data_IF_070665319432
#
_entry.id   IF_070665319432
#
_cell.length_a   1.000
_cell.length_b   1.000
_cell.length_c   1.000
_cell.angle_alpha   90.00
_cell.angle_beta   90.00
_cell.angle_gamma   90.00
#
_symmetry.space_group_name_H-M   'P 1'
#
loop_
_entity.id
_entity.type
_entity.pdbx_description
1 polymer ?
#
# COMPACT_ATOMS: atom_id res chain seq x y z
N UNK A 1 -40.49 -39.93 -72.26
CA UNK A 1 -40.72 -38.64 -71.29
C UNK A 1 -40.05 -38.68 -70.43
N UNK A 2 -38.85 -37.52 -69.55
CA UNK A 2 -37.88 -37.50 -69.29
C UNK A 2 -37.69 -38.07 -68.06
N UNK A 3 -36.36 -38.56 -67.41
CA UNK A 3 -35.58 -39.15 -66.06
C UNK A 3 -35.88 -37.89 -64.76
N UNK A 4 -35.61 -38.89 -64.03
CA UNK A 4 -35.13 -38.34 -62.96
C UNK A 4 -33.98 -39.35 -62.14
N UNK A 5 -33.01 -39.10 -62.58
CA UNK A 5 -31.75 -39.20 -62.12
C UNK A 5 -31.41 -39.34 -60.90
N UNK A 6 -32.16 -40.49 -60.04
CA UNK A 6 -31.47 -40.83 -58.30
C UNK A 6 -29.88 -41.16 -58.39
N UNK A 7 -29.73 -39.80 -58.12
CA UNK A 7 -28.08 -39.93 -57.48
C UNK A 7 -27.56 -41.29 -56.62
N UNK A 8 -27.43 -42.00 -57.02
CA UNK A 8 -26.81 -43.43 -56.03
C UNK A 8 -25.98 -42.65 -55.18
N UNK A 9 -26.24 -42.10 -53.99
CA UNK A 9 -25.30 -42.46 -52.73
C UNK A 9 -24.75 -43.40 -52.70
N UNK A 10 -23.27 -43.47 -52.96
CA UNK A 10 -22.62 -44.41 -52.96
C UNK A 10 -22.21 -45.32 -51.81
N UNK A 11 -22.01 -46.47 -51.27
CA UNK A 11 -22.03 -47.13 -50.15
C UNK A 11 -20.97 -46.20 -49.26
N UNK A 12 -21.47 -45.98 -48.23
CA UNK A 12 -20.82 -45.18 -47.02
C UNK A 12 -19.92 -46.19 -46.08
N UNK A 13 -18.45 -46.64 -46.55
CA UNK A 13 -17.29 -47.08 -45.75
C UNK A 13 -17.65 -47.11 -44.64
N UNK A 14 -17.80 -48.53 -43.83
CA UNK A 14 -17.45 -48.35 -42.46
C UNK A 14 -16.51 -47.70 -42.28
N UNK A 15 -16.26 -47.01 -40.77
CA UNK A 15 -15.68 -46.71 -40.23
C UNK A 15 -14.66 -47.78 -39.66
N UNK A 16 -13.32 -47.83 -40.14
CA UNK A 16 -12.45 -49.18 -39.68
C UNK A 16 -12.17 -48.54 -38.32
N UNK A 17 -11.96 -49.76 -37.82
CA UNK A 17 -11.54 -49.78 -36.11
C UNK A 17 -10.66 -49.09 -35.84
N UNK A 18 -9.33 -48.83 -36.72
CA UNK A 18 -8.39 -47.80 -36.31
C UNK A 18 -9.22 -46.45 -36.47
N UNK A 19 -9.95 -46.07 -36.68
CA UNK A 19 -10.52 -44.69 -37.12
C UNK A 19 -11.55 -44.74 -35.83
N UNK A 20 -11.75 -45.29 -35.24
CA UNK A 20 -12.95 -45.41 -34.54
C UNK A 20 -12.52 -45.12 -33.29
N UNK A 21 -11.02 -45.70 -33.18
CA UNK A 21 -10.21 -45.83 -32.07
C UNK A 21 -9.43 -44.25 -31.99
N UNK A 22 -9.29 -43.75 -33.00
CA UNK A 22 -8.37 -42.61 -32.96
C UNK A 22 -9.66 -41.59 -32.54
N UNK A 23 -10.56 -41.48 -33.08
CA UNK A 23 -11.80 -40.63 -32.88
C UNK A 23 -11.91 -40.47 -31.20
N UNK A 24 -12.42 -42.05 -30.87
CA UNK A 24 -12.51 -41.99 -29.13
C UNK A 24 -11.40 -41.19 -28.04
N UNK A 25 -10.18 -41.90 -28.93
CA UNK A 25 -8.75 -40.77 -27.97
C UNK A 25 -8.72 -39.25 -28.31
N UNK A 26 -9.23 -38.84 -29.55
CA UNK A 26 -9.42 -37.50 -29.45
C UNK A 26 -10.45 -37.39 -28.74
N UNK A 27 -11.95 -37.56 -28.44
CA UNK A 27 -12.54 -37.21 -27.66
C UNK A 27 -12.47 -37.29 -26.39
N UNK A 28 -11.60 -38.32 -25.73
CA UNK A 28 -10.94 -38.87 -24.10
C UNK A 28 -10.33 -37.23 -24.08
N UNK A 29 -9.44 -37.31 -24.75
CA UNK A 29 -8.38 -36.18 -24.73
C UNK A 29 -8.87 -34.41 -24.27
N UNK A 30 -9.98 -34.35 -25.50
CA UNK A 30 -10.98 -33.15 -25.53
C UNK A 30 -11.53 -32.84 -24.26
N UNK A 31 -12.12 -34.26 -23.99
CA UNK A 31 -12.78 -34.06 -22.85
C UNK A 31 -12.02 -33.78 -21.48
N UNK A 32 -11.04 -34.19 -21.49
CA UNK A 32 -9.27 -34.45 -19.98
C UNK A 32 -9.19 -32.69 -20.28
N UNK A 33 -9.03 -32.13 -21.53
CA UNK A 33 -8.64 -30.47 -21.34
C UNK A 33 -9.78 -29.64 -21.01
N UNK A 34 -11.06 -30.25 -21.29
CA UNK A 34 -12.24 -28.83 -21.08
C UNK A 34 -12.51 -29.38 -19.67
N UNK A 35 -12.62 -30.49 -19.26
CA UNK A 35 -12.46 -30.98 -17.70
C UNK A 35 -11.05 -30.01 -17.16
N UNK A 36 -10.05 -29.97 -17.48
CA UNK A 36 -9.08 -29.49 -16.75
C UNK A 36 -8.92 -27.87 -16.77
N UNK A 37 -9.63 -27.39 -18.01
CA UNK A 37 -9.51 -25.90 -18.28
C UNK A 37 -10.96 -25.59 -17.62
N UNK A 38 -12.34 -25.95 -16.94
CA UNK A 38 -13.24 -25.93 -16.27
C UNK A 38 -12.85 -25.91 -14.81
N UNK A 39 -12.09 -26.42 -14.63
CA UNK A 39 -11.19 -27.12 -13.16
C UNK A 39 -9.81 -25.95 -12.78
N UNK A 40 -9.59 -25.22 -13.75
CA UNK A 40 -8.43 -24.12 -13.61
C UNK A 40 -9.14 -23.57 -12.07
N UNK A 41 -8.20 -23.42 -11.41
CA UNK A 41 -8.55 -22.09 -10.32
C UNK A 41 -8.79 -20.64 -10.90
N UNK A 42 -9.97 -20.34 -10.81
CA UNK A 42 -10.10 -19.16 -11.00
C UNK A 42 -9.78 -17.68 -9.97
N UNK A 43 -9.67 -16.44 -10.34
CA UNK A 43 -9.11 -15.56 -9.52
C UNK A 43 -9.66 -15.33 -7.98
N UNK A 44 -10.56 -15.87 -7.70
CA UNK A 44 -11.64 -15.73 -6.69
C UNK A 44 -11.12 -16.87 -6.08
N UNK A 45 -10.84 -17.74 -6.41
CA UNK A 45 -10.13 -19.17 -5.95
C UNK A 45 -9.10 -19.33 -5.34
N UNK A 46 -7.86 -18.37 -6.11
CA UNK A 46 -6.92 -17.65 -5.72
C UNK A 46 -6.74 -17.06 -4.01
N UNK A 47 -7.84 -16.64 -3.68
CA UNK A 47 -7.80 -14.97 -2.53
C UNK A 47 -8.00 -16.37 -1.63
N UNK A 48 -8.47 -17.85 -1.93
CA UNK A 48 -8.92 -18.69 -0.27
C UNK A 48 -7.26 -19.45 -0.48
N UNK A 49 -6.98 -19.20 -1.70
CA UNK A 49 -5.77 -20.55 -1.79
C UNK A 49 -4.28 -20.55 -1.24
N UNK A 50 -3.92 -21.35 0.24
CA UNK A 50 -2.63 -21.24 0.36
C UNK A 50 -1.48 -21.20 -0.72
N UNK A 51 -1.17 -20.08 -1.06
CA UNK A 51 0.22 -20.10 -2.04
C UNK A 51 1.75 -21.70 -1.56
N UNK A 52 1.82 -21.46 -0.25
CA UNK A 52 2.87 -22.06 -0.33
C UNK A 52 2.42 -23.92 -0.57
N UNK A 53 1.16 -24.30 -0.69
CA UNK A 53 0.46 -25.53 -0.85
C UNK A 53 0.62 -25.61 -2.19
N UNK A 54 0.83 -24.59 -3.23
CA UNK A 54 0.71 -25.13 -4.57
C UNK A 54 2.16 -24.82 -5.35
N UNK A 55 3.08 -24.81 -3.97
CA UNK A 55 4.39 -24.94 -4.99
C UNK A 55 5.16 -26.12 -5.33
N UNK A 56 5.86 -25.78 -6.63
CA UNK A 56 6.46 -26.99 -6.74
C UNK A 56 7.34 -27.55 -5.91
N UNK A 57 7.00 -29.41 -5.46
CA UNK A 57 7.60 -30.18 -4.69
C UNK A 57 9.05 -30.48 -4.84
N UNK A 58 9.51 -30.64 -5.92
CA UNK A 58 11.08 -30.83 -6.43
C UNK A 58 11.67 -29.58 -6.12
N UNK A 59 11.09 -28.21 -6.84
CA UNK A 59 11.43 -26.91 -6.31
C UNK A 59 11.76 -27.10 -4.80
N UNK A 60 11.11 -26.86 -4.00
CA UNK A 60 10.79 -26.86 -2.42
C UNK A 60 11.96 -27.32 -2.18
N UNK A 61 11.64 -29.15 -1.60
CA UNK A 61 13.01 -29.87 -1.28
C UNK A 61 14.47 -29.26 -2.02
N UNK A 62 14.75 -29.04 -3.24
CA UNK A 62 15.69 -28.73 -3.68
C UNK A 62 16.42 -27.66 -3.12
N UNK A 63 15.55 -26.34 -3.17
CA UNK A 63 16.07 -25.27 -2.87
C UNK A 63 15.69 -24.49 -1.11
N UNK A 64 14.61 -24.98 -0.61
CA UNK A 64 14.41 -24.48 0.85
C UNK A 64 15.64 -25.19 1.67
N UNK A 65 16.42 -24.69 2.77
CA UNK A 65 17.28 -25.58 3.61
C UNK A 65 16.67 -25.48 5.05
N UNK A 66 17.08 -26.60 5.56
CA UNK A 66 16.66 -26.95 7.14
C UNK A 66 17.01 -26.01 7.91
N UNK A 67 18.39 -25.74 7.68
CA UNK A 67 18.90 -24.82 8.37
C UNK A 67 19.86 -24.15 7.73
N UNK A 68 20.28 -22.68 8.61
CA UNK A 68 21.30 -22.13 7.74
C UNK A 68 22.77 -21.04 9.11
N UNK A 69 24.02 -21.01 8.63
CA UNK A 69 25.30 -21.23 9.35
C UNK A 69 24.97 -19.70 10.09
N UNK A 70 24.20 -18.80 9.54
CA UNK A 70 24.39 -17.33 9.40
C UNK A 70 23.33 -17.23 9.64
N UNK A 71 22.63 -16.21 10.96
CA UNK A 71 21.36 -16.36 11.11
C UNK A 71 21.35 -14.68 11.83
N UNK A 72 20.10 -13.78 11.63
CA UNK A 72 19.80 -12.75 12.42
C UNK A 72 18.52 -12.53 13.22
N UNK A 73 18.25 -12.95 14.33
CA UNK A 73 17.26 -12.29 15.13
C UNK A 73 16.79 -11.25 14.72
N UNK A 74 15.01 -11.04 14.48
CA UNK A 74 14.61 -10.00 14.26
C UNK A 74 13.32 -9.66 15.41
N UNK A 75 13.65 -8.65 15.84
CA UNK A 75 12.43 -8.43 17.27
C UNK A 75 10.94 -8.23 16.46
N UNK A 76 11.22 -7.50 15.50
CA UNK A 76 9.29 -6.89 15.62
C UNK A 76 9.17 -6.48 14.02
N UNK A 77 8.68 -6.09 13.50
CA UNK A 77 8.45 -5.84 12.06
C UNK A 77 6.94 -4.74 11.97
N UNK A 78 7.04 -3.90 10.91
CA UNK A 78 5.65 -3.10 10.82
C UNK A 78 5.48 -2.77 9.21
N UNK A 79 4.36 -2.23 8.59
CA UNK A 79 3.66 -1.99 8.14
C UNK A 79 3.63 -0.40 7.85
N UNK A 80 3.26 0.09 6.66
CA UNK A 80 3.46 1.89 6.49
C UNK A 80 3.20 1.58 4.96
N UNK A 81 2.00 1.95 4.36
CA UNK A 81 1.26 1.85 3.18
C UNK A 81 1.36 0.40 2.22
N UNK A 82 2.75 0.21 1.52
CA UNK A 82 3.21 -0.71 1.09
C UNK A 82 4.58 -1.11 1.99
N UNK A 83 4.68 -0.29 2.28
CA UNK A 83 6.02 -0.84 3.02
C UNK A 83 6.35 -1.47 3.96
N UNK A 84 7.10 -2.56 4.11
CA UNK A 84 7.17 -3.61 5.45
C UNK A 84 8.81 -3.06 5.45
N UNK A 85 8.86 -3.06 6.79
CA UNK A 85 10.31 -2.98 7.67
C UNK A 85 10.10 -3.77 8.72
N UNK A 86 11.35 -4.37 9.04
CA UNK A 86 11.69 -5.85 10.23
C UNK A 86 12.45 -4.47 10.79
N UNK A 87 12.82 -4.97 12.32
CA UNK A 87 13.42 -4.54 13.22
C UNK A 87 14.11 -5.48 14.34
N UNK A 88 15.37 -5.23 14.33
CA UNK A 88 16.52 -6.19 15.48
C UNK A 88 16.10 -5.73 16.75
N UNK A 89 15.65 -5.16 17.21
CA UNK A 89 14.60 -4.84 18.50
C UNK A 89 13.21 -4.38 18.04
N UNK A 90 12.52 -4.30 19.05
CA UNK A 90 11.35 -3.87 19.31
C UNK A 90 10.86 -2.75 19.39
N UNK A 91 9.93 -2.16 18.05
CA UNK A 91 9.99 -0.85 17.50
C UNK A 91 9.48 0.15 18.68
N UNK A 92 10.56 1.19 18.07
CA UNK A 92 10.01 2.26 18.83
C UNK A 92 11.12 2.29 20.77
N UNK A 93 12.26 1.58 20.41
CA UNK A 93 13.00 1.52 21.62
C UNK A 93 13.96 2.34 21.26
N UNK A 94 14.41 2.79 22.38
CA UNK A 94 15.27 3.64 22.56
C UNK A 94 16.89 3.38 21.80
N UNK A 95 17.34 2.53 21.61
CA UNK A 95 18.51 1.98 20.79
C UNK A 95 18.17 2.35 19.62
N UNK A 96 19.57 2.73 19.11
CA UNK A 96 19.52 2.20 17.37
C UNK A 96 19.48 1.02 17.66
N UNK A 97 18.38 0.72 16.38
CA UNK A 97 17.53 -0.33 15.79
C UNK A 97 19.12 -1.23 14.79
N UNK A 98 19.49 -2.80 15.44
CA UNK A 98 20.31 -3.07 14.38
C UNK A 98 20.25 -3.86 12.89
N UNK A 99 19.23 -3.77 12.44
CA UNK A 99 19.12 -3.33 11.21
C UNK A 99 19.35 -2.03 10.01
N UNK A 100 19.15 -1.05 11.09
CA UNK A 100 19.36 0.21 10.51
C UNK A 100 20.93 0.36 9.60
N UNK A 101 20.85 0.90 8.08
CA UNK A 101 21.86 0.93 7.50
C UNK A 101 22.08 -0.21 6.89
N UNK A 102 21.89 -1.22 6.97
CA UNK A 102 21.78 -2.69 6.47
C UNK A 102 20.82 -3.17 5.17
N UNK A 103 21.78 -3.80 4.02
CA UNK A 103 21.02 -4.04 3.29
C UNK A 103 19.63 -4.86 3.63
N UNK A 104 18.57 -5.13 2.96
CA UNK A 104 17.59 -6.14 3.25
C UNK A 104 17.58 -6.90 2.01
N UNK A 105 17.74 -8.40 1.53
CA UNK A 105 17.78 -9.39 0.52
C UNK A 105 16.86 -9.89 0.08
N UNK A 106 16.15 -9.89 -0.62
CA UNK A 106 15.18 -10.61 -0.78
C UNK A 106 15.15 -11.66 -1.66
N UNK A 107 15.33 -13.48 -1.39
CA UNK A 107 15.84 -14.02 -2.77
C UNK A 107 14.27 -14.94 -2.85
N UNK A 108 13.95 -14.93 -4.22
CA UNK A 108 12.31 -15.75 -4.68
C UNK A 108 13.31 -17.76 -4.61
N UNK A 109 12.11 -17.79 -4.17
CA UNK A 109 12.55 -19.52 -3.74
C UNK A 109 12.59 -20.71 -5.15
N UNK A 110 11.73 -20.18 -5.72
CA UNK A 110 11.04 -20.70 -6.83
C UNK A 110 12.32 -20.17 -7.95
N UNK A 111 12.25 -18.68 -8.27
CA UNK A 111 12.70 -18.18 -9.62
C UNK A 111 14.15 -18.18 -9.49
N UNK A 112 14.46 -17.81 -7.97
CA UNK A 112 16.11 -17.20 -7.56
C UNK A 112 16.59 -15.56 -7.75
N UNK A 113 15.09 -14.71 -8.57
CA UNK A 113 15.27 -13.61 -8.24
C UNK A 113 15.50 -13.21 -6.81
N UNK A 114 15.85 -11.69 -7.13
CA UNK A 114 16.53 -11.01 -5.76
C UNK A 114 15.98 -9.80 -6.54
N UNK A 115 15.46 -9.37 -5.04
CA UNK A 115 15.60 -8.02 -4.33
C UNK A 115 16.23 -7.71 -3.33
N UNK A 116 16.56 -6.10 -3.42
CA UNK A 116 17.71 -5.60 -2.36
C UNK A 116 16.98 -4.15 -1.87
N UNK A 117 16.91 -4.02 -0.97
CA UNK A 117 16.20 -2.52 0.15
C UNK A 117 17.31 -2.44 1.28
N UNK A 118 17.38 -1.53 1.54
CA UNK A 118 18.18 -0.45 2.35
C UNK A 118 17.27 0.37 3.52
N UNK A 119 17.13 -0.46 5.12
CA UNK A 119 16.76 -0.33 5.96
C UNK A 119 17.05 0.80 6.96
N UNK A 120 16.09 2.25 6.60
CA UNK A 120 16.64 3.55 6.91
C UNK A 120 16.07 3.86 8.38
N UNK A 121 15.46 2.89 8.77
CA UNK A 121 15.16 3.26 10.37
C UNK A 121 13.59 3.96 10.79
N UNK A 122 12.98 4.20 9.53
CA UNK A 122 11.92 5.07 9.19
C UNK A 122 10.88 3.84 8.67
N UNK A 123 9.67 4.09 9.09
CA UNK A 123 8.45 3.18 8.39
C UNK A 123 8.32 2.86 6.87
N UNK A 124 8.72 4.10 6.21
CA UNK A 124 8.59 4.00 4.45
C UNK A 124 9.87 3.97 3.72
N UNK A 125 10.79 3.28 4.15
CA UNK A 125 12.06 3.03 3.61
C UNK A 125 12.64 1.80 4.21
N UNK A 126 11.64 0.61 3.54
CA UNK A 126 12.34 -0.38 3.88
C UNK A 126 12.01 -1.52 2.46
N UNK A 127 11.09 -2.38 2.59
CA UNK A 127 10.65 -3.77 1.59
C UNK A 127 9.77 -2.89 1.20
N UNK A 128 10.01 -2.73 -0.40
CA UNK A 128 8.48 -1.87 -0.62
C UNK A 128 7.61 -3.56 -1.86
N UNK A 129 6.71 -3.86 -1.08
CA UNK A 129 6.05 -4.95 -1.20
C UNK A 129 5.28 -4.80 -2.76
N UNK A 130 4.50 -3.74 -3.51
CA UNK A 130 4.31 -3.18 -4.44
C UNK A 130 5.09 -3.97 -5.89
N UNK A 131 6.53 -4.04 -5.33
CA UNK A 131 7.49 -4.69 -6.61
C UNK A 131 7.91 -5.53 -7.13
N UNK A 132 7.36 -6.57 -6.04
CA UNK A 132 7.86 -8.23 -5.52
C UNK A 132 6.95 -8.83 -6.54
N UNK A 133 7.48 -9.71 -7.36
CA UNK A 133 6.72 -10.74 -8.03
C UNK A 133 6.27 -11.53 -7.29
N UNK A 134 5.04 -12.51 -7.83
CA UNK A 134 4.61 -13.75 -7.28
C UNK A 134 5.70 -14.52 -6.59
N UNK A 135 5.62 -14.91 -5.25
CA UNK A 135 6.33 -16.36 -4.89
C UNK A 135 6.43 -16.50 -3.32
N UNK A 136 7.71 -16.81 -3.34
CA UNK A 136 8.16 -17.58 -1.57
C UNK A 136 9.50 -16.63 -1.77
N UNK A 137 9.64 -15.64 -0.53
CA UNK A 137 11.08 -15.35 -0.84
C UNK A 137 11.53 -15.20 0.97
N UNK A 138 13.25 -15.99 0.54
CA UNK A 138 13.77 -15.94 1.61
C UNK A 138 13.95 -14.62 2.13
N UNK A 139 14.26 -14.27 3.53
CA UNK A 139 14.54 -12.54 3.86
C UNK A 139 16.00 -12.72 4.86
N UNK A 140 17.55 -11.90 3.75
CA UNK A 140 18.63 -12.01 4.06
C UNK A 140 18.79 -10.57 4.79
N UNK A 141 19.47 -10.35 5.83
CA UNK A 141 20.28 -8.88 6.22
C UNK A 141 21.96 -8.96 5.90
N UNK A 142 22.61 -8.14 5.09
CA UNK A 142 23.82 -8.55 5.08
C UNK A 142 24.46 -7.14 6.21
N UNK A 143 25.35 -7.78 7.30
CA UNK A 143 25.70 -6.98 8.03
C UNK A 143 27.67 -7.88 8.42
N UNK A 144 27.85 -6.32 7.82
CA UNK A 144 29.31 -6.84 7.68
C UNK A 144 29.51 -7.68 7.03
N UNK A 145 29.34 -7.11 5.21
CA UNK A 145 29.08 -8.12 4.21
C UNK A 145 28.80 -9.62 4.52
N UNK A 146 28.26 -10.05 5.78
CA UNK A 146 27.59 -11.59 6.20
C UNK A 146 26.50 -11.53 5.75
N UNK A 147 26.19 -12.37 4.72
CA UNK A 147 24.78 -12.84 4.82
C UNK A 147 24.22 -13.51 5.58
N UNK A 148 23.16 -12.92 6.63
CA UNK A 148 22.10 -13.72 7.49
C UNK A 148 21.21 -14.08 7.41
N UNK A 149 20.88 -15.46 7.24
CA UNK A 149 19.08 -15.62 7.51
C UNK A 149 18.15 -14.96 8.92
N UNK A 150 16.96 -13.95 8.28
CA UNK A 150 16.15 -13.77 9.31
C UNK A 150 15.61 -14.91 9.87
N UNK A 151 15.40 -14.88 11.21
CA UNK A 151 14.53 -15.19 12.06
C UNK A 151 13.93 -14.05 13.28
N UNK A 152 12.65 -15.23 13.93
CA UNK A 152 12.29 -14.71 15.09
C UNK A 152 12.26 -16.24 16.28
N UNK A 153 12.14 -15.49 17.75
CA UNK A 153 12.34 -16.29 18.25
C UNK A 153 10.89 -16.75 18.68
N UNK A 154 9.70 -16.71 18.38
CA UNK A 154 8.77 -17.34 18.25
C UNK A 154 8.14 -17.34 16.89
N UNK A 155 7.06 -17.88 16.72
CA UNK A 155 6.49 -18.15 15.65
C UNK A 155 5.44 -16.83 14.77
N UNK A 156 5.68 -16.22 13.41
CA UNK A 156 5.05 -15.36 13.53
C UNK A 156 4.18 -15.37 12.24
N UNK A 157 2.67 -15.00 12.17
CA UNK A 157 1.47 -15.19 10.79
C UNK A 157 1.42 -13.88 11.06
N UNK A 158 1.33 -12.70 9.79
CA UNK A 158 1.17 -11.63 9.61
C UNK A 158 0.08 -11.39 9.21
N UNK A 159 -1.00 -10.42 9.37
CA UNK A 159 -2.07 -9.86 8.79
C UNK A 159 -1.75 -10.28 7.05
N UNK A 160 -3.00 -10.41 6.77
CA UNK A 160 -2.90 -10.19 4.95
C UNK A 160 -2.74 -8.40 4.36
N UNK A 161 -1.40 -8.53 4.13
CA UNK A 161 -1.14 -7.12 3.69
C UNK A 161 -1.39 -6.84 2.09
N UNK A 162 -2.57 -5.94 1.82
CA UNK A 162 -2.90 -5.84 0.24
C UNK A 162 -2.17 -4.54 -0.16
N UNK A 163 -1.69 -4.41 -1.39
CA UNK A 163 -0.81 -3.16 -2.09
C UNK A 163 -2.09 -2.79 -2.85
N UNK A 164 -1.84 -1.10 -3.68
CA UNK A 164 -2.86 -0.48 -4.11
C UNK A 164 -2.62 -1.49 -5.15
N UNK A 165 -3.80 -1.04 -6.22
CA UNK A 165 -4.16 -1.72 -7.50
C UNK A 165 -3.67 -1.28 -8.54
N UNK A 166 -3.15 -2.01 -9.65
CA UNK A 166 -2.19 -2.03 -10.47
C UNK A 166 -2.55 -2.78 -12.29
N UNK A 167 -3.38 -2.13 -13.13
CA UNK A 167 -3.98 -2.88 -13.72
C UNK A 167 -5.32 -3.81 -13.79
N UNK A 168 -5.84 -3.64 -12.11
CA UNK A 168 -6.99 -4.62 -12.11
C UNK A 168 -6.81 -5.65 -10.94
N UNK A 169 -5.52 -5.68 -10.62
CA UNK A 169 -4.68 -6.54 -9.79
C UNK A 169 -4.33 -6.18 -8.69
N UNK A 170 -4.30 -6.93 -7.66
CA UNK A 170 -3.33 -6.41 -6.22
C UNK A 170 -2.62 -7.54 -6.21
N UNK A 171 -1.41 -7.20 -5.02
CA UNK A 171 -0.73 -8.27 -4.57
C UNK A 171 -1.27 -8.49 -2.46
N UNK A 172 -1.24 -10.35 -2.34
CA UNK A 172 -1.20 -9.96 -1.26
C UNK A 172 -0.49 -10.96 -0.50
N UNK A 173 0.08 -10.06 0.45
CA UNK A 173 1.52 -10.30 1.33
C UNK A 173 1.26 -10.73 2.82
N UNK A 174 1.74 -11.72 3.16
CA UNK A 174 2.21 -12.15 4.36
C UNK A 174 3.93 -12.54 4.58
N UNK A 175 3.49 -11.99 6.39
CA UNK A 175 5.00 -12.62 6.43
C UNK A 175 5.21 -13.67 7.68
N UNK A 176 5.49 -14.50 6.87
CA UNK A 176 5.51 -16.22 7.66
C UNK A 176 6.41 -16.39 8.44
N UNK A 177 7.15 -16.91 9.71
CA UNK A 177 7.89 -17.35 10.53
C UNK A 177 7.65 -18.74 11.20
N UNK A 178 7.73 -19.68 10.71
CA UNK A 178 7.11 -21.08 11.47
C UNK A 178 8.53 -21.96 10.62
N UNK A 179 8.86 -22.94 12.25
CA UNK A 179 9.69 -23.84 11.67
C UNK A 179 8.46 -25.17 10.80
N UNK A 180 7.60 -25.04 10.85
CA UNK A 180 6.24 -26.50 10.15
C UNK A 180 6.22 -25.72 8.49
N UNK A 181 6.49 -24.46 8.64
CA UNK A 181 5.52 -23.74 7.15
C UNK A 181 5.82 -24.36 5.83
N UNK A 182 6.58 -25.27 5.32
CA UNK A 182 7.01 -26.33 4.15
C UNK A 182 6.55 -28.12 4.99
N UNK A 183 6.22 -28.03 6.05
CA UNK A 183 5.69 -29.72 6.74
C UNK A 183 4.68 -30.05 5.23
N UNK A 184 3.94 -29.65 4.37
CA UNK A 184 3.36 -30.14 3.45
C UNK A 184 4.48 -30.71 2.38
N UNK A 185 5.41 -30.38 2.40
CA UNK A 185 6.92 -30.61 1.67
C UNK A 185 7.73 -31.77 2.13
N UNK A 186 7.46 -32.44 3.56
CA UNK A 186 7.90 -33.04 4.66
C UNK A 186 9.90 -32.40 4.91
N UNK A 187 9.31 -31.41 5.19
CA UNK A 187 10.67 -29.95 5.60
C UNK A 187 9.93 -29.32 6.96
N UNK A 188 11.07 -29.18 7.90
CA UNK A 188 10.63 -28.43 9.23
C UNK A 188 12.15 -27.91 9.13
N UNK A 189 12.32 -26.78 9.50
CA UNK A 189 13.06 -25.83 9.80
C UNK A 189 13.55 -25.84 11.23
N UNK A 190 14.98 -25.52 11.30
CA UNK A 190 15.68 -25.64 12.96
C UNK A 190 15.23 -24.21 13.90
N UNK A 191 15.25 -23.35 13.11
CA UNK A 191 14.41 -21.85 13.48
C UNK A 191 12.95 -21.10 12.92
N UNK A 192 12.34 -20.43 13.22
CA UNK A 192 11.33 -19.96 12.86
C UNK A 192 11.85 -18.95 11.48
N UNK A 193 12.40 -19.17 10.73
CA UNK A 193 12.92 -18.51 9.50
C UNK A 193 11.85 -17.30 8.98
N UNK A 194 11.88 -15.97 8.43
CA UNK A 194 11.05 -15.10 8.14
C UNK A 194 10.85 -15.33 6.44
N UNK A 195 9.91 -15.85 5.97
CA UNK A 195 9.58 -15.85 4.55
C UNK A 195 8.64 -14.64 4.09
N UNK A 196 8.58 -13.80 3.29
CA UNK A 196 7.25 -13.25 2.86
C UNK A 196 6.70 -14.19 1.61
N UNK A 197 5.51 -13.94 1.61
CA UNK A 197 4.51 -15.10 1.00
C UNK A 197 3.81 -14.25 -0.24
N UNK A 198 4.04 -13.82 -1.80
CA UNK A 198 3.17 -12.99 -2.19
C UNK A 198 2.59 -13.76 -3.17
N UNK A 199 0.93 -13.37 -3.30
CA UNK A 199 0.44 -13.69 -4.40
C UNK A 199 -0.37 -12.24 -5.17
N UNK A 200 -0.45 -13.02 -6.00
CA UNK A 200 -0.97 -11.71 -7.23
C UNK A 200 -2.67 -12.09 -7.52
N UNK A 201 -3.16 -11.31 -7.50
CA UNK A 201 -4.66 -11.41 -6.58
C UNK A 201 -5.88 -10.47 -6.99
N UNK A 202 -7.11 -10.76 -7.45
CA UNK A 202 -8.17 -9.64 -7.80
C UNK A 202 -8.39 -8.61 -6.73
N UNK A 203 -8.72 -7.67 -6.89
CA UNK A 203 -8.43 -7.19 -5.78
C UNK A 203 -10.27 -6.59 -4.94
N UNK A 204 -10.23 -7.23 -3.75
CA UNK A 204 -11.49 -7.12 -2.92
C UNK A 204 -12.04 -5.88 -3.01
N UNK A 205 -13.76 -5.98 -2.70
CA UNK A 205 -14.33 -5.22 -3.36
C UNK A 205 -14.51 -4.12 -1.89
N UNK A 206 -14.28 -4.55 -0.45
CA UNK A 206 -14.12 -3.93 0.77
C UNK A 206 -12.85 -3.00 0.79
N UNK A 207 -11.67 -3.37 0.11
CA UNK A 207 -10.17 -2.91 0.48
C UNK A 207 -10.63 -1.24 -0.55
N UNK A 208 -9.94 -0.28 0.38
CA UNK A 208 -10.02 0.94 -0.81
C UNK A 208 -7.94 1.15 -0.87
N UNK A 209 -7.56 1.75 -1.72
CA UNK A 209 -6.16 2.21 -2.11
C UNK A 209 -6.17 3.76 -1.13
N UNK A 210 -7.43 4.59 -1.66
CA UNK A 210 -6.82 5.93 -0.88
C UNK A 210 -8.08 6.09 0.00
N UNK A 211 -7.34 7.25 0.69
CA UNK A 211 -8.68 7.54 2.16
C UNK A 211 -8.18 9.04 1.41
N UNK A 212 -9.27 9.79 1.06
CA UNK A 212 -9.09 11.76 1.16
C UNK A 212 -9.49 12.52 2.38
N UNK A 213 -8.93 12.99 3.22
CA UNK A 213 -9.61 13.60 4.27
C UNK A 213 -10.02 15.11 4.11
N UNK A 214 -10.98 15.41 3.61
CA UNK A 214 -11.22 16.95 3.23
C UNK A 214 -11.42 17.77 4.76
N UNK A 215 -10.38 18.86 5.34
CA UNK A 215 -10.45 19.62 6.80
C UNK A 215 -11.87 19.92 6.87
N UNK A 216 -11.86 20.69 7.84
CA UNK A 216 -12.79 20.79 8.40
C UNK A 216 -14.19 20.16 8.77
N UNK A 217 -15.45 20.59 10.01
CA UNK A 217 -15.73 20.11 10.13
C UNK A 217 -15.76 18.36 11.02
N UNK A 218 -14.07 18.66 11.82
CA UNK A 218 -13.57 17.87 12.92
C UNK A 218 -14.53 17.75 14.32
N UNK A 219 -15.08 16.92 14.47
CA UNK A 219 -15.44 16.32 16.10
C UNK A 219 -14.40 16.50 16.40
N UNK A 220 -14.89 17.43 17.77
CA UNK A 220 -13.86 17.09 19.11
C UNK A 220 -15.06 16.12 20.22
N UNK A 221 -14.32 15.02 20.18
CA UNK A 221 -14.70 14.35 20.86
C UNK A 221 -14.88 14.34 22.40
N UNK A 222 -13.96 15.36 23.12
CA UNK A 222 -13.93 15.50 24.40
C UNK A 222 -15.25 16.68 24.51
N UNK A 223 -15.20 17.82 23.75
CA UNK A 223 -16.28 18.86 24.38
C UNK A 223 -17.50 18.64 23.43
N UNK A 224 -17.41 18.05 22.20
CA UNK A 224 -18.60 17.75 21.54
C UNK A 224 -19.17 18.89 20.56
N UNK A 225 -17.88 19.97 20.15
CA UNK A 225 -17.81 20.97 19.42
C UNK A 225 -17.66 20.58 17.81
N UNK A 226 -17.66 21.12 17.46
CA UNK A 226 -17.49 20.78 15.64
C UNK A 226 -16.55 22.02 15.20
N UNK A 227 -15.24 21.73 15.23
CA UNK A 227 -14.31 22.67 13.97
C UNK A 227 -14.49 22.54 12.65
N UNK A 228 -15.07 23.61 12.26
CA UNK A 228 -15.85 23.62 10.91
C UNK A 228 -14.35 24.26 10.00
N UNK A 229 -13.40 24.13 10.97
CA UNK A 229 -12.06 24.69 10.19
C UNK A 229 -11.39 26.12 9.80
N UNK A 230 -10.97 26.59 8.69
CA UNK A 230 -10.17 27.80 8.62
C UNK A 230 -11.10 28.54 8.03
N UNK A 231 -11.59 29.84 8.29
CA UNK A 231 -12.60 30.53 7.84
C UNK A 231 -12.33 32.34 7.20
N UNK A 232 -12.14 32.64 5.86
CA UNK A 232 -11.90 34.10 6.00
C UNK A 232 -13.40 34.78 4.71
N UNK A 233 -13.12 35.72 4.73
CA UNK A 233 -14.73 36.63 3.94
C UNK A 233 -14.44 35.63 1.79
N UNK A 234 -13.15 35.50 1.64
CA UNK A 234 -13.18 34.99 0.58
C UNK A 234 -13.08 33.98 0.28
N UNK A 235 -12.96 32.14 1.13
CA UNK A 235 -12.82 31.16 1.09
C UNK A 235 -13.10 30.52 2.71
N UNK A 236 -12.87 29.32 2.15
CA UNK A 236 -13.92 28.73 3.49
C UNK A 236 -13.48 27.27 3.27
N UNK A 237 -12.70 26.56 4.42
CA UNK A 237 -12.02 25.63 4.16
C UNK A 237 -13.22 23.70 4.21
N UNK A 238 -13.65 23.74 4.89
CA UNK A 238 -14.49 22.50 4.78
C UNK A 238 -15.18 21.91 3.34
N UNK A 239 -15.61 23.88 2.49
CA UNK A 239 -16.89 23.37 1.32
C UNK A 239 -15.61 23.27 0.04
N UNK A 240 -14.40 23.80 0.24
CA UNK A 240 -13.18 24.24 -0.45
C UNK A 240 -12.45 22.71 -0.68
N UNK A 241 -12.10 22.37 0.98
CA UNK A 241 -11.23 20.89 0.41
C UNK A 241 -12.28 19.95 0.27
N UNK A 242 -13.31 19.83 0.99
CA UNK A 242 -14.43 18.64 0.51
C UNK A 242 -14.54 18.85 -1.70
N UNK A 243 -14.93 19.94 -1.76
CA UNK A 243 -14.56 20.39 -3.65
C UNK A 243 -13.06 19.74 -4.23
N UNK A 244 -12.25 19.94 -3.49
CA UNK A 244 -10.83 19.42 -4.07
C UNK A 244 -10.72 18.06 -4.14
N UNK A 245 -10.87 17.60 -2.72
CA UNK A 245 -10.78 15.70 -2.68
C UNK A 245 -11.69 15.25 -3.91
N UNK A 246 -12.77 16.36 -4.11
CA UNK A 246 -14.11 14.86 -5.03
C UNK A 246 -13.14 15.14 -6.41
N UNK A 247 -12.32 16.53 -6.60
CA UNK A 247 -11.94 16.51 -7.92
C UNK A 247 -10.34 15.05 -7.87
N UNK A 248 -9.74 15.21 -6.29
CA UNK A 248 -8.74 14.69 -6.98
C UNK A 248 -9.02 13.21 -6.81
N UNK A 249 -10.19 12.71 -6.18
CA UNK A 249 -10.13 11.09 -6.19
C UNK A 249 -10.89 10.85 -7.60
N UNK A 250 -11.38 11.77 -8.27
CA UNK A 250 -11.86 11.44 -9.62
C UNK A 250 -10.52 11.60 -10.49
N UNK A 251 -9.45 11.93 -10.59
CA UNK A 251 -8.12 12.24 -10.89
C UNK A 251 -7.43 10.64 -10.24
N UNK A 252 -7.25 10.23 -9.12
CA UNK A 252 -6.83 9.01 -8.95
C UNK A 252 -7.57 7.75 -9.23
N UNK A 253 -9.19 7.87 -9.50
CA UNK A 253 -9.58 6.87 -9.97
C UNK A 253 -9.24 6.13 -11.50
N UNK A 254 -8.65 7.40 -12.52
CA UNK A 254 -7.96 7.26 -13.83
C UNK A 254 -6.83 5.96 -13.63
N UNK A 255 -6.64 6.08 -12.64
CA UNK A 255 -5.17 4.82 -12.50
C UNK A 255 -5.70 3.58 -12.06
N UNK A 256 -7.40 2.94 -11.80
CA UNK A 256 -7.90 2.24 -11.42
C UNK A 256 -7.99 2.04 -9.89
N UNK A 257 -7.37 3.23 -9.12
CA UNK A 257 -7.78 3.16 -7.97
C UNK A 257 -8.91 3.40 -7.16
N UNK A 258 -9.08 2.49 -5.99
CA UNK A 258 -10.31 2.74 -5.46
C UNK A 258 -10.23 3.89 -4.49
N UNK A 259 -10.95 5.04 -4.30
CA UNK A 259 -11.14 5.88 -3.29
C UNK A 259 -11.97 6.41 -2.65
N UNK A 260 -12.19 6.53 -1.26
CA UNK A 260 -12.74 7.24 -0.75
C UNK A 260 -12.46 8.45 0.09
N UNK A 261 -13.63 9.03 0.53
CA UNK A 261 -13.23 10.02 1.55
C UNK A 261 -13.68 10.13 2.56
N UNK A 262 -13.37 10.53 4.09
CA UNK A 262 -13.39 10.49 5.48
C UNK A 262 -14.60 10.84 5.64
N UNK A 263 -14.96 11.90 5.11
CA UNK A 263 -16.54 12.40 5.30
C UNK A 263 -17.32 12.88 4.07
N UNK A 264 -18.89 12.54 4.15
CA UNK A 264 -19.54 13.09 3.43
C UNK A 264 -19.20 15.30 3.28
N UNK A 265 -20.25 15.87 2.80
CA UNK A 265 -19.85 17.33 2.58
C UNK A 265 -20.22 18.22 3.79
N UNK A 266 -20.78 17.83 4.72
CA UNK A 266 -21.74 18.56 5.38
C UNK A 266 -21.53 17.35 6.88
N UNK A 267 -20.54 16.39 6.71
CA UNK A 267 -20.46 14.89 7.96
C UNK A 267 -19.43 15.56 8.56
N UNK A 268 -19.60 15.71 10.17
CA UNK A 268 -18.83 16.31 10.88
C UNK A 268 -18.38 14.97 11.61
N UNK A 269 -16.78 14.44 11.47
CA UNK A 269 -15.78 13.09 12.06
C UNK A 269 -15.06 13.11 13.23
N UNK A 270 -14.39 12.89 14.12
CA UNK A 270 -13.46 12.87 14.77
C UNK A 270 -12.25 12.31 13.98
N UNK A 271 -11.17 12.39 14.31
CA UNK A 271 -9.92 11.62 14.29
C UNK A 271 -9.93 10.52 14.96
N UNK A 272 -10.69 10.09 15.92
CA UNK A 272 -10.84 9.27 16.66
C UNK A 272 -12.27 8.20 16.87
N UNK A 273 -11.46 6.53 16.85
CA UNK A 273 -12.82 6.11 16.81
C UNK A 273 -12.81 5.18 15.68
N UNK A 274 -13.24 4.22 15.92
CA UNK A 274 -13.84 2.78 14.28
C UNK A 274 -14.20 4.18 13.35
N UNK A 275 -15.37 4.49 13.74
CA UNK A 275 -16.17 5.21 12.70
C UNK A 275 -15.45 7.00 12.82
N UNK A 276 -14.37 7.13 13.35
CA UNK A 276 -13.76 8.60 12.72
C UNK A 276 -12.87 8.31 11.48
N UNK A 277 -12.34 9.26 11.29
CA UNK A 277 -11.59 9.82 10.37
C UNK A 277 -11.15 9.11 9.61
N UNK A 278 -9.94 8.55 10.15
CA UNK A 278 -8.87 7.05 10.49
C UNK A 278 -9.42 6.27 10.43
N UNK A 279 -10.26 5.85 11.40
CA UNK A 279 -10.90 4.15 11.70
C UNK A 279 -11.68 3.92 10.40
N UNK A 280 -11.86 4.58 9.36
CA UNK A 280 -12.63 4.05 7.98
C UNK A 280 -11.41 3.73 7.44
N UNK A 281 -10.16 4.31 7.56
CA UNK A 281 -8.92 4.12 6.86
C UNK A 281 -8.36 2.44 7.13
N UNK A 282 -8.38 1.89 8.58
CA UNK A 282 -7.86 0.67 9.00
C UNK A 282 -9.26 -0.50 8.62
N UNK A 283 -9.77 -0.37 8.88
CA UNK A 283 -11.43 -0.53 8.98
C UNK A 283 -11.35 -1.42 6.67
N UNK A 284 -11.12 -0.70 5.99
CA UNK A 284 -11.01 -0.67 4.89
C UNK A 284 -9.36 -1.24 4.29
N UNK A 285 -8.77 -1.47 5.20
CA UNK A 285 -6.83 -1.40 4.60
C UNK A 285 -6.56 -0.06 3.89
N UNK A 286 -6.85 0.56 3.70
CA UNK A 286 -6.21 1.84 3.29
C UNK A 286 -4.67 1.45 3.17
N UNK A 287 -4.24 2.58 1.55
CA UNK A 287 -2.45 2.63 1.61
C UNK A 287 -2.23 3.68 1.83
N UNK A 288 -3.11 4.95 1.68
CA UNK A 288 -2.54 5.85 1.38
C UNK A 288 -3.63 7.13 2.34
N UNK A 289 -3.45 7.92 3.17
CA UNK A 289 -4.13 8.66 3.66
C UNK A 289 -3.35 10.30 3.21
N UNK A 290 -4.97 10.70 2.41
CA UNK A 290 -4.27 12.11 2.20
C UNK A 290 -5.31 13.44 2.60
N UNK A 291 -4.59 14.12 3.61
CA UNK A 291 -5.17 15.14 4.03
C UNK A 291 -5.05 16.59 3.37
N UNK A 292 -6.40 17.17 3.21
CA UNK A 292 -6.46 18.57 2.37
C UNK A 292 -6.93 19.50 3.31
N UNK A 293 -5.84 20.35 3.83
CA UNK A 293 -5.96 21.60 4.31
C UNK A 293 -5.70 23.02 4.26
N UNK A 294 -5.99 24.02 4.90
CA UNK A 294 -5.00 25.45 4.93
C UNK A 294 -4.59 25.37 6.00
N UNK A 295 -3.81 26.94 5.77
CA UNK A 295 -3.27 27.36 7.40
C UNK A 295 -3.61 28.69 7.37
N UNK A 296 -3.17 29.07 8.30
CA UNK A 296 -3.41 30.65 9.03
C UNK A 296 -2.03 31.31 9.43
N UNK A 297 -1.04 30.86 8.94
CA UNK A 297 0.43 31.22 9.40
C UNK A 297 0.66 32.85 8.64
N UNK A 298 1.19 33.70 9.18
CA UNK A 298 1.29 35.17 8.38
C UNK A 298 2.48 35.33 7.73
N UNK A 299 3.48 33.89 7.44
CA UNK A 299 4.58 34.04 6.07
C UNK A 299 4.16 33.30 5.53
N UNK A 300 3.39 32.34 5.22
CA UNK A 300 2.88 31.40 3.87
C UNK A 300 2.00 31.80 2.99
N UNK A 301 2.77 32.58 1.76
CA UNK A 301 2.02 32.56 0.42
C UNK A 301 1.83 31.50 -0.93
N UNK A 302 2.01 29.80 -0.24
CA UNK A 302 2.21 29.23 -1.53
C UNK A 302 1.92 27.32 -1.15
N UNK A 303 1.55 26.56 -1.58
CA UNK A 303 1.35 25.33 -1.22
C UNK A 303 2.34 24.64 -0.37
N UNK A 304 2.39 23.83 0.31
CA UNK A 304 3.28 22.82 0.92
C UNK A 304 2.98 21.50 1.37
N UNK A 305 3.51 20.29 1.71
CA UNK A 305 3.33 19.26 2.22
C UNK A 305 3.85 18.68 3.82
N UNK A 306 3.23 18.23 4.75
CA UNK A 306 3.86 18.20 5.91
C UNK A 306 3.76 16.27 5.85
N UNK A 307 4.50 15.44 6.40
CA UNK A 307 4.06 14.80 6.55
C UNK A 307 4.61 14.31 7.97
N UNK A 308 4.75 12.89 8.66
CA UNK A 308 5.13 12.62 9.95
C UNK A 308 6.62 12.38 10.17
N UNK A 309 7.13 12.80 11.13
CA UNK A 309 8.57 12.90 11.31
C UNK A 309 9.39 11.16 11.41
N UNK A 310 8.24 10.57 11.60
CA UNK A 310 8.39 9.16 11.94
C UNK A 310 9.00 8.37 10.17
N UNK A 311 8.99 9.12 9.33
CA UNK A 311 8.84 8.72 7.79
C UNK A 311 10.18 9.27 7.18
N UNK A 312 10.81 9.06 6.13
CA UNK A 312 11.97 9.12 5.04
C UNK A 312 10.98 10.79 4.25
N UNK A 313 9.91 11.05 4.53
CA UNK A 313 9.62 12.22 3.94
C UNK A 313 9.58 11.34 1.91
N UNK A 314 9.99 10.13 1.65
CA UNK A 314 10.56 10.18 0.27
C UNK A 314 9.39 10.15 -0.74
N UNK A 315 7.92 9.55 0.22
CA UNK A 315 6.95 9.77 -0.79
C UNK A 315 6.00 11.43 -0.85
N UNK A 316 6.56 12.14 -0.39
CA UNK A 316 5.93 13.44 -0.15
C UNK A 316 7.21 14.78 -1.35
N UNK A 317 8.54 13.70 -1.29
CA UNK A 317 9.49 14.46 -1.97
C UNK A 317 9.16 14.13 -3.27
N UNK A 318 8.79 12.99 -3.51
CA UNK A 318 8.21 12.92 -5.11
C UNK A 318 7.21 12.95 -5.68
N UNK A 319 6.18 13.63 -4.86
CA UNK A 319 4.84 14.33 -5.15
C UNK A 319 5.68 15.66 -5.43
N UNK A 320 6.25 16.68 -4.49
CA UNK A 320 7.26 18.21 -5.08
C UNK A 320 7.82 18.08 -5.94
N UNK A 321 8.44 17.39 -6.42
CA UNK A 321 9.17 17.19 -7.47
C UNK A 321 8.58 16.94 -8.99
N UNK A 322 7.60 16.07 -8.74
CA UNK A 322 6.32 16.05 -9.91
C UNK A 322 5.62 17.47 -10.22
N UNK A 323 5.48 17.88 -8.83
CA UNK A 323 4.31 19.43 -9.02
C UNK A 323 5.74 20.24 -9.79
N UNK A 324 6.32 20.80 -8.90
CA UNK A 324 7.82 21.73 -9.54
C UNK A 324 8.37 21.49 -10.95
N UNK A 325 7.79 20.29 -11.37
CA UNK A 325 8.62 20.48 -12.64
C UNK A 325 7.03 20.50 -13.55
N UNK A 326 5.79 20.79 -13.24
CA UNK A 326 5.00 20.69 -14.04
C UNK A 326 4.37 22.35 -13.61
N UNK A 327 5.29 23.20 -13.28
CA UNK A 327 4.88 24.47 -12.48
C UNK A 327 4.42 24.80 -11.43
N UNK A 328 4.17 24.30 -10.33
CA UNK A 328 4.02 24.32 -9.30
C UNK A 328 4.91 25.05 -8.18
N UNK A 329 4.31 26.44 -7.87
CA UNK A 329 5.33 27.15 -6.70
C UNK A 329 4.96 26.32 -5.31
N UNK A 330 6.04 25.97 -4.59
CA UNK A 330 6.07 25.58 -2.95
C UNK A 330 6.57 26.51 -2.22
N UNK A 331 6.34 26.87 -0.89
CA UNK A 331 7.25 27.67 0.16
C UNK A 331 7.47 26.58 0.77
N UNK A 332 8.76 26.81 1.70
CA UNK A 332 9.32 26.32 2.86
C UNK A 332 9.30 26.81 4.21
N UNK A 333 8.29 27.06 4.97
CA UNK A 333 7.93 27.46 5.95
C UNK A 333 8.67 27.32 7.02
N UNK A 334 9.88 26.39 7.31
CA UNK A 334 11.03 26.23 8.11
C UNK A 334 12.48 25.69 7.86
N UNK A 335 13.13 26.41 7.70
CA UNK A 335 15.16 26.00 8.04
C UNK A 335 15.06 24.42 8.20
N UNK A 336 14.53 23.53 7.96
CA UNK A 336 14.94 21.95 8.39
C UNK A 336 17.04 21.79 7.35
N UNK A 337 17.39 21.26 8.93
CA UNK A 337 18.63 20.50 8.11
C UNK A 337 18.58 19.71 7.06
N UNK A 338 17.29 19.03 6.86
CA UNK A 338 17.30 17.95 6.10
C UNK A 338 17.38 17.79 4.73
N UNK A 339 17.50 16.32 3.96
CA UNK A 339 17.54 16.62 2.68
C UNK A 339 15.67 16.34 2.18
N UNK A 340 14.96 17.57 2.24
CA UNK A 340 14.00 17.75 1.45
C UNK A 340 13.53 18.57 0.47
N UNK A 341 12.43 18.50 -0.37
CA UNK A 341 12.41 19.23 -1.48
C UNK A 341 12.18 20.30 -1.14
N UNK A 342 12.06 21.51 -1.95
CA UNK A 342 11.39 22.54 -1.90
C UNK A 342 9.63 22.28 -1.30
N UNK A 343 9.32 22.78 -0.47
CA UNK A 343 7.77 22.75 0.17
C UNK A 343 7.49 21.38 1.02
N UNK A 344 8.66 20.36 1.62
CA UNK A 344 8.37 19.12 1.90
C UNK A 344 8.96 19.65 3.64
N UNK A 345 7.74 19.64 4.55
CA UNK A 345 7.95 19.48 5.99
C UNK A 345 7.70 18.22 6.67
N UNK A 346 8.73 18.14 7.65
CA UNK A 346 7.88 17.41 8.73
C UNK A 346 7.18 17.80 9.87
N UNK A 347 6.11 17.37 10.17
CA UNK A 347 5.40 17.96 11.09
C UNK A 347 6.19 18.17 12.87
N UNK A 348 5.53 18.71 13.66
CA UNK A 348 6.22 19.35 14.81
C UNK A 348 5.81 18.12 15.79
N UNK A 349 7.26 17.72 16.48
CA UNK A 349 6.50 16.60 17.73
C UNK A 349 5.93 17.48 19.05
N UNK A 350 4.68 16.86 19.42
CA UNK A 350 4.20 17.45 21.01
C UNK A 350 5.60 17.74 21.90
N UNK A 351 5.63 18.32 22.65
CA UNK A 351 6.57 18.39 23.80
C UNK A 351 5.53 18.18 25.14
N UNK A 352 6.31 17.24 26.47
CA UNK A 352 5.39 16.52 27.82
C UNK A 352 5.42 17.86 28.54
N UNK A 353 4.90 17.58 29.96
CA UNK A 353 5.40 18.81 30.81
C UNK A 353 6.50 19.30 31.23
N UNK A 354 8.01 18.65 30.48
CA UNK A 354 8.87 19.03 31.10
C UNK A 354 9.59 19.61 29.68
N UNK A 355 8.86 20.27 29.19
CA UNK A 355 9.21 20.71 27.26
C UNK A 355 9.91 19.57 26.90
N UNK A 356 10.36 17.96 26.77
CA UNK A 356 11.22 16.89 26.39
C UNK A 356 9.75 16.89 25.10
N UNK A 357 10.64 16.85 23.87
CA UNK A 357 10.08 16.13 22.50
C UNK A 357 9.35 14.86 23.26
N UNK A 358 7.95 14.78 22.59
CA UNK A 358 7.71 13.37 22.37
C UNK A 358 7.48 12.43 21.36
N UNK A 359 6.67 10.95 21.50
CA UNK A 359 7.14 10.64 19.87
C UNK A 359 5.75 10.92 18.91
N UNK A 360 5.01 11.73 19.63
CA UNK A 360 3.56 12.10 18.49
C UNK A 360 3.87 13.69 17.84
N UNK A 361 3.03 13.17 16.91
CA UNK A 361 3.15 14.32 15.72
C UNK A 361 1.90 14.81 16.45
N UNK A 362 1.86 16.45 16.24
CA UNK A 362 1.02 17.13 16.79
C UNK A 362 -0.15 17.22 15.40
N UNK A 363 0.05 16.88 14.60
CA UNK A 363 -0.73 16.40 13.36
C UNK A 363 -1.67 15.39 13.63
N UNK A 364 -2.88 15.43 14.25
CA UNK A 364 -3.50 14.22 14.07
C UNK A 364 -3.87 13.52 13.02
N UNK A 365 -4.22 14.47 11.76
CA UNK A 365 -4.20 13.42 10.78
C UNK A 365 -2.83 12.57 10.47
N UNK A 366 -1.91 12.19 11.09
CA UNK A 366 -0.68 12.09 10.22
C UNK A 366 -0.16 11.15 11.31
N UNK A 367 -0.56 11.93 13.04
CA UNK A 367 -0.38 11.14 13.97
C UNK A 367 -1.38 9.72 13.94
N UNK A 368 -2.70 9.37 13.80
CA UNK A 368 -3.57 8.33 14.55
C UNK A 368 -3.78 7.91 12.57
N UNK A 369 -3.24 7.97 11.45
CA UNK A 369 -3.19 7.35 10.44
C UNK A 369 -2.18 6.01 10.35
N UNK A 370 -0.92 6.61 10.67
CA UNK A 370 -0.13 5.84 10.24
C UNK A 370 0.40 4.61 11.72
N UNK A 371 -0.67 4.02 11.93
CA UNK A 371 -0.28 2.38 12.91
C UNK A 371 0.81 2.64 13.97
N UNK A 372 1.01 1.77 13.68
CA UNK A 372 2.65 1.04 14.55
C UNK A 372 3.15 2.36 14.22
N UNK A 373 3.61 2.56 12.95
CA UNK A 373 5.06 3.16 12.49
C UNK A 373 4.55 5.02 12.95
N UNK A 374 3.57 5.58 13.45
CA UNK A 374 3.54 6.68 13.61
C UNK A 374 2.80 6.98 15.56
N UNK A 375 2.94 5.59 15.87
CA UNK A 375 2.34 6.03 17.45
C UNK A 375 1.03 6.03 17.49
N UNK A 376 0.27 5.49 16.49
CA UNK A 376 -1.10 5.57 16.63
C UNK A 376 -2.10 5.19 17.22
N UNK A 377 -2.82 6.06 18.57
CA UNK A 377 -3.95 5.49 19.63
C UNK A 377 -2.98 5.32 20.79
N UNK A 378 -1.46 6.14 21.17
CA UNK A 378 -1.00 5.83 22.22
C UNK A 378 -0.89 7.05 22.71
N UNK A 379 -0.94 8.45 22.14
CA UNK A 379 -1.12 9.95 22.64
C UNK A 379 -2.20 10.01 23.93
N UNK A 380 -3.62 9.51 23.45
CA UNK A 380 -4.60 10.04 23.74
C UNK A 380 -5.57 9.06 23.57
N UNK A 381 -5.58 7.99 24.90
CA UNK A 381 -6.70 6.51 24.56
C UNK A 381 -7.83 6.55 24.23
N UNK A 382 -8.51 7.53 23.30
CA UNK A 382 -9.70 8.34 22.57
C UNK A 382 -10.31 7.13 21.77
N UNK A 383 -9.88 5.51 21.58
CA UNK A 383 -10.70 4.48 21.39
C UNK A 383 -9.75 4.29 20.04
N UNK A 384 -8.59 4.91 19.19
CA UNK A 384 -7.46 4.78 18.44
C UNK A 384 -6.46 4.02 19.38
N UNK A 385 -6.61 3.48 20.59
CA UNK A 385 -5.77 2.45 21.36
C UNK A 385 -5.57 1.32 20.37
N UNK A 386 -6.78 0.71 19.74
CA UNK A 386 -6.83 -0.44 19.10
C UNK A 386 -5.95 -0.53 17.71
N UNK A 387 -5.57 0.50 17.21
CA UNK A 387 -5.00 0.69 16.15
C UNK A 387 -3.29 0.72 16.21
N UNK A 388 -2.82 0.55 17.61
CA UNK A 388 -1.34 1.57 17.81
C UNK A 388 -0.54 -0.28 17.55
N UNK A 389 -0.86 -1.45 17.24
CA UNK A 389 -0.12 -2.61 16.67
C UNK A 389 -0.97 -2.36 14.92
N UNK A 390 -2.18 -1.54 14.85
CA UNK A 390 -2.06 -1.69 12.89
C UNK A 390 -0.88 -1.73 12.24
N UNK A 391 -1.27 -2.10 10.98
CA UNK A 391 -0.32 -1.38 9.56
C UNK A 391 -0.74 0.05 9.50
N UNK A 392 0.15 0.79 9.34
CA UNK A 392 -0.21 2.11 8.89
C UNK A 392 -0.75 2.48 7.62
N UNK A 393 -1.29 3.82 6.71
CA UNK A 393 -1.29 3.89 5.71
C UNK A 393 -0.48 5.29 5.98
N UNK A 394 0.25 5.04 4.66
CA UNK A 394 1.35 6.09 4.42
C UNK A 394 0.51 8.11 4.34
N UNK A 395 0.98 8.50 4.67
CA UNK A 395 0.24 9.54 5.26
C UNK A 395 0.93 10.96 4.57
N UNK A 396 0.48 11.96 4.15
CA UNK A 396 0.42 13.14 3.52
C UNK A 396 -0.39 13.97 4.00
N UNK A 397 -0.02 15.29 4.39
CA UNK A 397 -1.40 16.61 4.50
C UNK A 397 -0.56 17.68 3.20
N UNK A 398 -1.54 17.53 2.71
CA UNK A 398 -1.14 19.38 1.75
C UNK A 398 -1.78 20.55 1.89
N UNK A 399 -1.35 21.20 2.40
CA UNK A 399 -1.90 22.65 3.03
C UNK A 399 -1.72 23.45 1.42
N UNK A 400 -2.74 23.48 1.18
CA UNK A 400 -3.18 23.85 -0.50
C UNK A 400 -3.42 25.48 -0.17
N UNK A 401 -3.48 26.32 0.95
CA UNK A 401 -3.86 28.15 0.80
C UNK A 401 -3.43 27.85 1.86
N UNK A 402 -3.08 29.58 2.05
CA UNK A 402 -3.01 30.68 3.57
C UNK A 402 -4.72 31.15 3.52
N UNK A 403 -5.72 31.13 4.50
CA UNK A 403 -6.64 31.56 4.74
C UNK A 403 -6.27 33.30 5.44
N UNK A 404 -4.84 33.70 5.98
CA UNK A 404 -4.49 34.89 5.75
C UNK A 404 -4.08 35.61 4.67
N UNK A 405 -3.82 35.23 3.69
CA UNK A 405 -2.75 35.58 2.43
C UNK A 405 -3.97 35.74 1.28
N UNK A 406 -4.41 36.55 0.73
CA UNK A 406 -5.35 36.73 -0.28
C UNK A 406 -4.50 36.30 -1.68
N UNK A 407 -3.14 36.26 -1.59
CA UNK A 407 -2.22 36.21 -2.83
C UNK A 407 -2.46 34.40 -2.73
N UNK A 408 -2.04 33.74 -1.86
CA UNK A 408 -2.27 32.33 -1.47
C UNK A 408 -3.05 32.39 -2.11
N UNK A 409 -4.63 32.64 -1.78
CA UNK A 409 -5.44 31.70 -1.96
C UNK A 409 -6.13 32.49 -3.55
N UNK A 410 -5.11 33.75 -4.08
CA UNK A 410 -5.68 33.14 -5.25
C UNK A 410 -4.67 32.59 -6.26
N UNK A 411 -3.52 32.04 -6.40
CA UNK A 411 -2.85 31.60 -6.43
C UNK A 411 -3.29 30.17 -6.60
N UNK A 412 -3.71 29.60 -5.31
CA UNK A 412 -4.66 28.50 -5.31
C UNK A 412 -5.97 28.50 -6.20
N UNK A 413 -6.57 29.44 -6.71
CA UNK A 413 -7.57 29.45 -7.15
C UNK A 413 -7.11 29.35 -8.52
N UNK A 414 -5.99 30.13 -9.27
CA UNK A 414 -5.12 29.78 -10.34
C UNK A 414 -5.14 28.66 -10.51
N UNK A 415 -4.37 27.83 -10.13
CA UNK A 415 -3.59 26.31 -10.38
C UNK A 415 -4.11 25.88 -9.76
N UNK A 416 -5.61 25.03 -8.87
CA UNK A 416 -6.33 24.12 -8.38
C UNK A 416 -6.00 22.93 -9.24
N UNK A 417 -6.29 23.24 -10.74
CA UNK A 417 -6.82 21.97 -11.55
C UNK A 417 -5.06 21.32 -11.31
N UNK A 418 -3.95 22.23 -11.74
CA UNK A 418 -2.39 21.77 -12.16
C UNK A 418 -2.47 21.37 -10.91
N UNK A 419 -2.11 21.78 -9.48
CA UNK A 419 -2.10 21.26 -8.57
C UNK A 419 -2.53 19.83 -8.26
N UNK A 420 -3.99 19.23 -8.38
CA UNK A 420 -4.76 18.21 -8.38
C UNK A 420 -3.69 17.45 -9.48
N UNK A 421 -3.94 18.02 -10.81
CA UNK A 421 -2.94 16.80 -12.06
C UNK A 421 -1.71 16.10 -11.21
N UNK A 422 -0.73 17.36 -11.03
CA UNK A 422 0.65 17.19 -10.86
C UNK A 422 0.84 16.14 -9.14
N UNK A 423 -0.19 16.16 -8.18
CA UNK A 423 -0.14 15.74 -7.19
C UNK A 423 -0.69 14.46 -7.31
N UNK A 424 -1.45 14.28 -7.95
CA UNK A 424 -1.63 12.85 -8.35
C UNK A 424 -1.01 11.78 -9.33
N UNK A 425 -0.07 12.34 -10.31
CA UNK A 425 1.02 12.12 -11.06
C UNK A 425 2.08 11.78 -10.20
N UNK A 426 2.42 12.55 -9.34
CA UNK A 426 3.31 12.55 -7.97
C UNK A 426 3.21 10.75 -7.28
N UNK A 427 2.03 10.83 -6.70
CA UNK A 427 1.20 9.68 -6.66
C UNK A 427 1.44 8.22 -7.31
N UNK A 428 0.83 8.38 -8.72
CA UNK A 428 1.43 7.81 -10.07
C UNK A 428 2.63 6.83 -9.80
N UNK A 429 3.28 7.91 -9.91
CA UNK A 429 4.90 7.80 -9.66
C UNK A 429 5.02 6.77 -8.73
N UNK A 430 4.97 7.42 -7.75
CA UNK A 430 5.50 6.88 -6.43
C UNK A 430 5.66 5.47 -6.51
N UNK A 431 4.09 4.68 -6.69
CA UNK A 431 3.87 3.36 -6.65
C UNK A 431 3.70 2.84 -8.21
N UNK A 432 4.14 3.63 -9.03
CA UNK A 432 3.94 2.84 -10.25
C UNK A 432 3.15 2.46 -11.00
N UNK A 433 1.79 3.56 -10.92
CA UNK A 433 0.73 3.39 -11.48
C UNK A 433 0.62 3.94 -13.10
N UNK A 434 -0.61 3.04 -13.92
CA UNK A 434 -0.47 3.68 -15.23
C UNK A 434 -2.42 3.94 -15.42
N UNK A 435 -2.81 5.32 -16.04
CA UNK A 435 -3.44 5.27 -16.69
C UNK A 435 -4.99 4.34 -16.84
N UNK A 436 -5.48 4.06 -17.51
CA UNK A 436 -6.46 2.93 -17.46
C UNK A 436 -6.61 3.63 -18.57
N UNK A 437 -6.44 2.47 -19.82
CA UNK A 437 -6.79 2.95 -21.59
C UNK A 437 -7.99 2.99 -21.53
N UNK A 438 -8.62 3.83 -21.75
CA UNK A 438 -10.28 3.85 -22.34
C UNK A 438 -10.37 3.37 -23.60
N UNK A 439 -11.03 2.05 -23.62
CA UNK A 439 -11.02 0.71 -24.23
C UNK A 439 -11.87 1.23 -25.41
N UNK A 440 -12.89 2.45 -24.90
CA UNK A 440 -13.92 2.97 -25.61
C UNK A 440 -13.54 3.97 -26.82
N UNK A 441 -11.86 4.14 -27.10
CA UNK A 441 -11.73 4.98 -28.24
C UNK A 441 -11.38 4.53 -29.45
N UNK A 442 -11.35 3.05 -29.43
CA UNK A 442 -11.03 2.27 -30.58
C UNK A 442 -11.69 1.11 -30.92
N UNK A 443 -13.12 1.31 -31.61
CA UNK A 443 -13.91 0.57 -32.39
C UNK A 443 -14.84 1.22 -33.03
#
# INVERSE_FOLDING_TARGET
MRKVKRKKRGPRRPLTFKRLVMITAILAISAILLFLYLNRPNEIDKLNTDYISTMNRNIVKEKVKTSYPNTFKAADYTVYGETLALYGDEYGSVELDPFLGKAVQLQNVETGEQYSFTFSGKGDAAIQLGELSEGIYDIYIYDQYTKKRIYFDAPIHSDEIVTMRRNGEVKTVTLEAEKDLFKNFNITLDKDYAYLVVKDTIPQKEIIDVLIDPSGNVLNEITGEIYEGALSDTINEKETSYTLALQMKEALEKYGLKVELTRDENGALSYYGKEGRVGKGYEKKAKLFIDLSMCDEESINRPFLKVSPWTNASFANQIVYFMEKDGVEFDYPYSSSDLLNSGVIFDSLLTNDQYELTNYSIDPALRESGGKATYAGQLNELGNQRYANAYGMNAVVLVYANIQNQDSINYFKQNKDLIVRSFVQGIASYYDLKEEQDETATQ
#
